data_IF_577825700090
#
_entry.id   IF_577825700090
#
_cell.length_a   1.000
_cell.length_b   1.000
_cell.length_c   1.000
_cell.angle_alpha   90.00
_cell.angle_beta   90.00
_cell.angle_gamma   90.00
#
_symmetry.space_group_name_H-M   'P 1'
#
loop_
_entity.id
_entity.type
_entity.pdbx_description
1 polymer ?
#
# COMPACT_ATOMS: atom_id res chain seq x y z
N UNK A 1 18.06 10.03 61.07
CA UNK A 1 18.86 9.64 60.15
C UNK A 1 18.42 8.47 59.34
N UNK A 2 17.31 7.71 60.37
CA UNK A 2 16.69 6.43 59.67
C UNK A 2 15.93 6.39 58.45
N UNK A 3 15.02 7.56 58.82
CA UNK A 3 13.86 7.83 58.21
C UNK A 3 14.18 9.00 57.04
N UNK A 4 15.09 9.60 56.69
CA UNK A 4 15.66 10.39 55.43
C UNK A 4 16.43 9.20 55.09
N UNK A 5 16.85 8.24 55.16
CA UNK A 5 17.39 6.84 54.30
C UNK A 5 16.53 6.63 53.72
N UNK A 6 15.19 6.19 54.50
CA UNK A 6 14.01 5.12 53.86
C UNK A 6 13.02 6.64 52.95
N UNK A 7 13.63 7.76 52.88
CA UNK A 7 13.18 8.65 52.04
C UNK A 7 13.87 9.12 50.79
N UNK A 8 14.81 8.47 51.16
CA UNK A 8 15.41 8.12 49.73
C UNK A 8 15.76 7.08 49.05
N UNK A 9 15.10 5.86 49.60
CA UNK A 9 15.03 4.89 49.09
C UNK A 9 14.23 4.88 48.32
N UNK A 10 12.51 5.83 48.42
CA UNK A 10 11.33 5.84 47.58
C UNK A 10 11.14 6.36 46.52
N UNK A 11 12.30 7.42 46.70
CA UNK A 11 12.59 8.88 45.63
C UNK A 11 13.41 7.81 44.48
N UNK A 12 14.12 6.37 44.58
CA UNK A 12 14.85 6.50 43.36
C UNK A 12 13.76 4.82 42.77
N UNK A 13 12.43 4.56 43.63
CA UNK A 13 11.33 3.82 42.79
C UNK A 13 10.59 4.33 41.98
N UNK A 14 10.81 5.96 41.68
CA UNK A 14 9.65 6.65 40.70
C UNK A 14 10.33 6.72 39.62
N UNK A 15 11.40 6.21 38.96
CA UNK A 15 11.32 6.24 37.73
C UNK A 15 10.64 5.04 36.94
N UNK A 16 9.77 4.83 36.59
CA UNK A 16 9.05 4.31 36.12
C UNK A 16 8.19 5.01 34.67
N UNK A 17 9.09 5.56 34.03
CA UNK A 17 9.03 6.19 32.84
C UNK A 17 8.36 4.64 31.48
N UNK A 18 7.09 5.23 31.61
CA UNK A 18 6.00 4.30 30.62
C UNK A 18 6.67 4.71 29.39
N UNK A 19 6.34 3.53 28.46
CA UNK A 19 6.93 4.17 27.08
C UNK A 19 5.58 4.59 26.68
N UNK A 20 6.67 6.00 26.20
CA UNK A 20 5.80 6.92 25.43
C UNK A 20 5.03 6.15 24.04
N UNK A 21 3.53 6.68 23.79
CA UNK A 21 2.67 5.80 22.80
C UNK A 21 1.59 6.79 22.24
N UNK A 22 2.49 7.41 21.14
CA UNK A 22 1.83 8.54 20.64
C UNK A 22 1.49 8.10 19.23
N UNK A 23 0.57 7.22 19.15
CA UNK A 23 0.15 6.30 18.08
C UNK A 23 -0.57 6.86 16.94
N UNK A 24 -1.11 8.17 17.25
CA UNK A 24 -2.19 8.87 16.10
C UNK A 24 -1.48 9.57 15.11
N UNK A 25 0.00 9.41 15.50
CA UNK A 25 1.03 10.44 14.36
C UNK A 25 1.70 9.31 13.28
N UNK A 26 1.24 7.79 13.85
CA UNK A 26 1.36 6.55 12.88
C UNK A 26 0.40 6.07 12.06
N UNK A 27 -0.64 6.45 12.40
CA UNK A 27 -2.09 6.05 11.47
C UNK A 27 -1.81 6.70 9.82
N UNK A 28 -1.32 7.34 9.39
CA UNK A 28 -0.77 7.75 8.09
C UNK A 28 0.67 7.81 7.88
N UNK A 29 0.94 7.67 6.81
CA UNK A 29 2.34 8.19 6.26
C UNK A 29 3.18 6.89 5.67
N UNK A 30 4.34 7.35 5.48
CA UNK A 30 5.55 6.28 5.05
C UNK A 30 6.47 5.93 5.63
N UNK A 31 6.94 4.62 5.84
CA UNK A 31 7.63 4.06 6.79
C UNK A 31 8.40 2.82 5.64
N UNK A 32 9.18 2.71 6.40
CA UNK A 32 10.34 1.37 5.98
C UNK A 32 10.15 0.63 7.45
N UNK A 33 10.48 -0.86 7.00
CA UNK A 33 10.50 -2.03 7.88
C UNK A 33 11.88 -2.60 7.73
N UNK A 34 12.70 -3.41 8.50
CA UNK A 34 13.54 -4.43 8.36
C UNK A 34 12.99 -5.65 8.87
N UNK A 35 14.13 -6.42 7.61
CA UNK A 35 13.42 -7.96 7.46
C UNK A 35 14.77 -8.78 7.01
N UNK A 36 15.12 -10.06 7.41
CA UNK A 36 16.17 -10.49 7.22
C UNK A 36 15.78 -11.42 6.18
N UNK A 37 16.39 -12.18 5.08
CA UNK A 37 16.18 -13.12 3.83
C UNK A 37 17.60 -13.74 3.69
N UNK A 38 17.47 -14.72 3.78
CA UNK A 38 18.88 -15.53 3.32
C UNK A 38 20.29 -14.81 4.00
N UNK A 39 20.10 -14.15 5.33
CA UNK A 39 20.85 -13.85 6.21
C UNK A 39 21.37 -12.30 5.62
N UNK A 40 20.66 -11.66 4.81
CA UNK A 40 20.94 -10.31 4.51
C UNK A 40 19.65 -9.84 5.16
N UNK A 41 20.00 -8.53 6.31
CA UNK A 41 19.22 -7.64 6.25
C UNK A 41 18.45 -6.65 4.75
N UNK A 42 16.98 -6.62 5.14
CA UNK A 42 16.64 -5.83 3.41
C UNK A 42 15.34 -4.86 3.95
N UNK A 43 15.29 -3.71 3.39
CA UNK A 43 13.93 -3.10 3.81
C UNK A 43 12.73 -3.48 2.69
N UNK A 44 11.91 -3.36 3.77
CA UNK A 44 9.92 -3.06 2.43
C UNK A 44 9.95 -1.64 3.19
N UNK A 45 8.96 -0.75 2.46
CA UNK A 45 8.64 0.00 2.63
C UNK A 45 6.87 0.19 2.44
N UNK A 46 6.01 0.87 3.92
CA UNK A 46 5.30 0.93 3.38
C UNK A 46 4.07 2.40 3.63
N UNK A 47 3.32 2.61 2.80
CA UNK A 47 2.40 3.88 2.13
C UNK A 47 1.27 3.60 2.75
N UNK A 48 1.34 4.28 3.88
CA UNK A 48 -0.75 4.09 4.93
C UNK A 48 -1.51 5.67 4.49
N UNK A 49 -2.56 5.40 4.25
CA UNK A 49 -3.25 5.88 4.41
C UNK A 49 -4.52 5.67 5.51
N UNK A 50 -5.52 6.69 5.58
CA UNK A 50 -6.49 6.54 6.31
C UNK A 50 -7.32 5.04 6.21
N UNK A 51 -7.30 4.45 4.99
CA UNK A 51 -8.58 3.31 4.69
C UNK A 51 -7.39 2.20 3.65
N UNK A 52 -6.15 2.69 3.52
CA UNK A 52 -5.19 1.90 2.72
C UNK A 52 -4.17 1.55 3.01
N UNK A 53 -3.46 0.49 3.19
CA UNK A 53 -1.95 0.53 2.81
C UNK A 53 -1.61 -0.54 2.33
N UNK A 54 -0.12 0.19 1.45
CA UNK A 54 0.30 -0.61 0.54
C UNK A 54 2.07 -0.66 0.82
N UNK A 55 1.87 -1.80 1.01
CA UNK A 55 3.45 -2.09 1.02
C UNK A 55 4.40 -3.03 0.13
N UNK A 56 5.54 -2.38 -0.29
CA UNK A 56 6.48 -3.09 -0.90
C UNK A 56 7.78 -3.49 -1.02
N UNK A 57 8.18 -4.83 -0.98
CA UNK A 57 9.57 -5.22 -0.05
C UNK A 57 10.09 -6.85 -1.11
N UNK A 58 10.78 -6.75 -1.51
CA UNK A 58 11.50 -6.79 -2.94
C UNK A 58 10.75 -7.04 -4.33
N UNK A 59 10.38 -7.58 -4.88
CA UNK A 59 9.33 -7.56 -6.41
C UNK A 59 8.08 -7.94 -5.76
N UNK A 60 7.90 -7.91 -4.76
CA UNK A 60 6.38 -7.99 -4.33
C UNK A 60 5.50 -7.18 -3.77
N UNK A 61 4.13 -6.67 -3.61
CA UNK A 61 3.32 -5.56 -3.62
C UNK A 61 1.85 -6.38 -3.15
N UNK A 62 2.34 -5.85 -1.94
CA UNK A 62 0.55 -6.31 -1.09
C UNK A 62 -0.30 -4.97 -1.09
N UNK A 63 -1.55 -5.04 -1.34
CA UNK A 63 -2.30 -4.16 -0.57
C UNK A 63 -3.28 -4.84 0.40
N UNK A 64 -3.41 -4.08 1.32
CA UNK A 64 -4.73 -4.15 2.53
C UNK A 64 -5.50 -2.67 3.08
N UNK A 65 -6.81 -3.26 3.13
CA UNK A 65 -7.68 -2.24 4.15
C UNK A 65 -7.32 -2.29 5.48
N UNK A 66 -7.21 -0.33 5.37
CA UNK A 66 -7.03 -0.57 7.30
C UNK A 66 -8.39 0.21 7.69
N UNK A 67 -8.60 -0.99 8.73
CA UNK A 67 -9.61 -0.26 9.79
C UNK A 67 -8.66 -0.06 11.45
N UNK A 68 -9.09 1.00 11.84
CA UNK A 68 -8.77 1.05 12.97
C UNK A 68 -9.45 1.07 14.17
N UNK A 69 -9.11 0.16 15.04
CA UNK A 69 -10.15 0.02 16.04
C UNK A 69 -10.27 0.47 17.46
N UNK A 70 -9.03 1.49 17.67
CA UNK A 70 -8.99 2.67 18.36
C UNK A 70 -7.45 3.49 17.52
N UNK A 71 -6.85 3.92 18.37
CA UNK A 71 -5.71 5.11 17.68
C UNK A 71 -4.45 3.96 17.87
N UNK A 72 -4.42 3.15 18.35
CA UNK A 72 -2.84 2.24 18.62
C UNK A 72 -3.41 0.94 17.68
N UNK A 73 -4.57 0.76 17.44
CA UNK A 73 -4.89 -0.91 17.12
C UNK A 73 -5.25 -0.86 15.96
N UNK A 74 -5.15 -1.04 14.87
CA UNK A 74 -5.55 -1.42 13.52
C UNK A 74 -5.58 -2.91 12.80
N UNK A 75 -6.43 -3.33 12.62
CA UNK A 75 -6.93 -4.47 11.48
C UNK A 75 -6.99 -4.51 9.53
N UNK A 76 -5.81 -5.16 9.05
CA UNK A 76 -5.20 -5.29 8.05
C UNK A 76 -6.04 -6.23 7.44
N UNK A 77 -6.57 -6.32 5.84
CA UNK A 77 -7.81 -7.17 5.47
C UNK A 77 -6.79 -7.00 4.07
N UNK A 78 -6.34 -7.92 3.79
CA UNK A 78 -5.97 -8.19 2.01
C UNK A 78 -6.76 -8.07 1.21
N UNK A 79 -6.27 -7.07 -0.09
CA UNK A 79 -7.39 -7.23 -0.87
C UNK A 79 -7.45 -7.93 -2.07
N UNK A 80 -6.51 -8.45 -2.28
CA UNK A 80 -6.23 -9.77 -3.09
C UNK A 80 -5.28 -10.59 -2.49
N UNK A 81 -6.20 -11.78 -1.46
CA UNK A 81 -5.30 -12.91 -0.95
C UNK A 81 -4.55 -13.91 -2.07
N UNK A 82 -3.49 -14.59 -2.30
CA UNK A 82 -3.29 -15.04 -2.81
C UNK A 82 -3.22 -16.65 -2.52
N UNK A 83 -2.86 -16.36 -1.44
CA UNK A 83 -3.58 -17.75 -0.43
C UNK A 83 -4.26 -17.38 0.48
N UNK A 84 -4.48 -18.97 0.82
CA UNK A 84 -5.70 -19.32 1.95
C UNK A 84 -4.83 -18.97 3.07
N UNK A 85 -4.12 -18.54 3.39
CA UNK A 85 -3.35 -17.76 4.79
C UNK A 85 -3.14 -16.69 4.89
N UNK A 86 -3.42 -15.56 3.89
CA UNK A 86 -3.56 -14.13 3.41
C UNK A 86 -4.99 -14.02 3.29
N UNK A 87 -6.35 -14.60 3.43
CA UNK A 87 -7.55 -14.49 3.68
C UNK A 87 -7.86 -13.91 5.36
N UNK A 88 -6.73 -13.88 6.04
CA UNK A 88 -7.07 -14.10 7.19
C UNK A 88 -6.39 -12.74 7.89
N UNK A 89 -7.20 -11.43 8.27
CA UNK A 89 -7.19 -10.47 8.71
C UNK A 89 -5.93 -10.34 9.78
N UNK A 90 -5.17 -9.25 9.80
CA UNK A 90 -3.90 -9.23 10.66
C UNK A 90 -4.94 -8.07 11.82
N UNK A 91 -4.46 -8.48 12.77
CA UNK A 91 -4.52 -7.77 13.69
C UNK A 91 -3.16 -7.23 14.47
N UNK A 92 -2.68 -5.80 13.97
CA UNK A 92 -2.02 -4.88 14.49
C UNK A 92 -1.62 -3.96 16.21
N UNK A 93 -1.06 -4.07 17.21
CA UNK A 93 -1.26 -2.89 18.06
C UNK A 93 0.42 -2.51 17.93
N UNK A 94 0.27 -1.24 18.23
CA UNK A 94 0.99 -0.43 18.32
C UNK A 94 1.61 -0.21 19.59
N UNK A 95 2.95 -0.46 20.22
CA UNK A 95 3.69 -0.94 21.35
C UNK A 95 4.22 0.20 22.27
N UNK A 96 5.54 0.62 21.15
CA UNK A 96 5.99 1.75 21.54
C UNK A 96 6.29 2.90 20.57
N UNK A 97 6.52 4.23 20.79
CA UNK A 97 6.66 5.27 19.93
C UNK A 97 7.61 5.89 20.23
N UNK A 98 8.76 6.91 18.96
CA UNK A 98 9.80 7.50 19.37
C UNK A 98 9.45 8.52 18.52
N UNK A 99 9.76 9.46 18.25
CA UNK A 99 10.09 10.95 17.23
C UNK A 99 10.18 10.06 16.22
N UNK A 100 10.39 9.07 15.59
CA UNK A 100 10.54 8.40 14.07
C UNK A 100 10.71 7.24 13.57
N UNK A 101 9.61 6.51 14.66
CA UNK A 101 9.81 4.66 14.65
C UNK A 101 8.53 4.62 15.88
N UNK A 102 7.70 3.86 15.67
CA UNK A 102 7.42 2.59 16.09
C UNK A 102 7.65 1.14 16.16
N UNK A 103 7.26 0.61 17.48
CA UNK A 103 7.22 -0.86 17.89
C UNK A 103 5.82 -1.47 17.63
N UNK A 104 5.82 -2.49 17.22
CA UNK A 104 4.55 -3.31 17.17
C UNK A 104 4.48 -4.59 17.43
N UNK A 105 3.37 -5.16 18.14
CA UNK A 105 2.89 -6.31 17.64
C UNK A 105 2.09 -6.66 16.67
N UNK A 106 1.68 -7.96 16.15
CA UNK A 106 0.76 -8.51 15.12
C UNK A 106 0.32 -9.53 15.09
N UNK A 107 -0.54 -10.12 14.55
CA UNK A 107 -1.23 -11.78 14.49
C UNK A 107 -1.85 -11.83 13.60
N UNK A 108 -2.42 -13.04 13.03
CA UNK A 108 -3.85 -13.30 12.51
C UNK A 108 -5.06 -13.02 13.57
N UNK A 109 -5.49 -12.15 13.39
CA UNK A 109 -7.29 -12.18 14.34
C UNK A 109 -7.57 -13.78 14.61
N UNK A 110 -7.70 -13.54 15.94
CA UNK A 110 -7.92 -14.86 16.99
C UNK A 110 -6.94 -15.97 17.11
N UNK A 111 -5.70 -15.13 16.70
CA UNK A 111 -4.30 -16.22 16.84
C UNK A 111 -3.81 -15.78 18.31
N UNK A 112 -3.15 -16.41 19.12
CA UNK A 112 -2.50 -15.97 20.78
C UNK A 112 -0.99 -15.54 20.54
N UNK A 113 -0.53 -16.08 19.52
CA UNK A 113 0.84 -16.14 18.78
C UNK A 113 1.24 -14.91 18.68
N UNK A 114 1.84 -13.60 18.95
CA UNK A 114 2.31 -12.72 18.40
C UNK A 114 3.62 -12.27 18.06
N UNK A 115 3.84 -11.74 16.73
CA UNK A 115 4.94 -11.27 16.62
C UNK A 115 5.51 -9.68 16.51
N UNK A 116 6.59 -9.48 16.41
CA UNK A 116 6.93 -7.94 17.18
C UNK A 116 7.78 -7.80 15.94
N UNK A 117 7.90 -6.54 15.43
CA UNK A 117 8.46 -5.52 14.74
C UNK A 117 8.58 -4.07 14.76
N UNK A 118 9.04 -3.63 13.97
CA UNK A 118 9.76 -2.17 13.82
C UNK A 118 9.50 -1.40 12.93
N UNK A 119 8.70 -0.43 12.76
CA UNK A 119 8.58 0.86 11.35
C UNK A 119 9.14 1.74 11.69
N UNK A 120 10.19 2.49 10.78
CA UNK A 120 10.75 3.86 11.07
C UNK A 120 10.12 5.13 9.56
N UNK A 121 9.61 6.20 10.21
CA UNK A 121 9.16 7.10 9.30
C UNK A 121 10.05 7.09 8.38
N UNK A 122 9.61 6.67 7.08
CA UNK A 122 10.48 7.46 5.68
C UNK A 122 9.95 8.78 5.51
N UNK A 123 11.21 9.87 5.17
CA UNK A 123 11.12 10.72 4.77
C UNK A 123 11.16 11.02 3.39
N UNK A 124 11.88 9.97 2.93
CA UNK A 124 12.15 9.55 1.48
C UNK A 124 10.77 8.75 0.68
N UNK A 125 9.81 8.83 0.16
CA UNK A 125 9.40 7.70 -0.52
C UNK A 125 10.66 6.90 -1.23
N UNK A 126 10.50 5.94 -1.66
CA UNK A 126 11.67 4.61 -1.63
C UNK A 126 12.59 5.46 -2.68
N UNK A 127 14.15 6.36 -2.51
CA UNK A 127 14.35 6.73 -3.22
C UNK A 127 14.13 7.00 -4.59
N UNK A 128 13.27 8.37 -5.19
CA UNK A 128 12.51 8.33 -6.20
C UNK A 128 13.61 9.08 -7.29
N UNK A 129 13.82 8.37 -7.99
CA UNK A 129 14.87 8.67 -9.30
C UNK A 129 13.76 8.92 -10.70
N UNK A 130 12.91 10.21 -10.96
CA UNK A 130 11.74 10.26 -12.43
C UNK A 130 13.09 9.89 -13.33
N UNK A 131 13.22 8.65 -13.90
CA UNK A 131 13.29 8.79 -15.95
C UNK A 131 12.01 9.12 -16.39
N UNK A 132 12.18 9.83 -17.58
CA UNK A 132 11.37 10.18 -18.58
C UNK A 132 11.12 9.33 -19.31
N UNK A 133 10.76 8.13 -19.47
CA UNK A 133 10.61 6.82 -19.91
C UNK A 133 8.94 6.67 -20.80
N UNK A 134 8.48 8.02 -20.76
CA UNK A 134 7.35 8.29 -21.74
C UNK A 134 6.76 7.49 -22.71
N UNK A 135 7.88 7.32 -23.79
CA UNK A 135 7.60 7.14 -24.84
C UNK A 135 7.92 5.64 -25.41
N UNK A 136 7.80 5.13 -24.28
CA UNK A 136 8.07 3.09 -24.37
C UNK A 136 7.12 2.26 -23.93
N UNK A 137 6.15 2.81 -23.16
CA UNK A 137 5.31 2.37 -23.12
C UNK A 137 3.40 2.43 -23.22
N UNK A 138 3.17 1.86 -24.00
CA UNK A 138 2.09 2.07 -24.94
C UNK A 138 1.25 0.76 -23.91
N UNK A 139 -0.22 0.71 -23.67
CA UNK A 139 -0.87 0.14 -23.58
C UNK A 139 -1.44 -0.58 -25.09
N UNK A 140 -1.51 -1.92 -24.96
CA UNK A 140 -1.75 -2.22 -26.64
C UNK A 140 -3.03 -2.04 -26.99
N UNK A 141 -3.54 -1.76 -28.51
CA UNK A 141 -4.80 -0.76 -28.77
C UNK A 141 -5.47 -2.28 -28.86
N UNK A 142 -6.67 -1.91 -27.44
CA UNK A 142 -7.74 -3.43 -27.56
C UNK A 142 -8.73 -3.28 -26.87
N UNK A 143 -9.58 -4.28 -26.83
CA UNK A 143 -10.97 -4.07 -25.77
C UNK A 143 -10.74 -5.03 -24.96
N UNK A 144 -10.45 -4.45 -23.52
CA UNK A 144 -10.01 -5.62 -22.25
C UNK A 144 -11.53 -5.64 -21.55
N UNK A 145 -11.98 -6.99 -21.10
CA UNK A 145 -13.23 -6.88 -20.33
C UNK A 145 -13.13 -7.21 -18.86
N UNK A 146 -13.51 -6.54 -18.23
CA UNK A 146 -13.15 -7.07 -16.24
C UNK A 146 -13.74 -8.31 -16.01
N UNK A 147 -12.45 -8.99 -15.25
CA UNK A 147 -12.99 -10.02 -14.78
C UNK A 147 -13.66 -10.87 -14.53
N UNK A 148 -14.40 -9.57 -13.52
CA UNK A 148 -15.27 -9.94 -12.37
C UNK A 148 -16.65 -9.46 -12.82
N UNK A 149 -16.72 -8.74 -14.37
CA UNK A 149 -17.81 -8.11 -14.58
C UNK A 149 -17.69 -8.31 -16.56
N UNK A 150 -18.19 -9.03 -16.88
CA UNK A 150 -18.16 -9.09 -18.30
C UNK A 150 -18.69 -7.88 -19.00
N UNK A 151 -19.76 -6.88 -18.13
CA UNK A 151 -20.22 -5.94 -18.87
C UNK A 151 -19.47 -4.41 -18.83
N UNK A 152 -18.80 -4.74 -18.28
CA UNK A 152 -17.55 -3.56 -17.71
C UNK A 152 -16.35 -4.02 -18.99
N UNK A 153 -15.66 -3.01 -19.82
CA UNK A 153 -14.79 -2.86 -20.51
C UNK A 153 -13.84 -1.74 -20.60
N UNK A 154 -12.34 -1.86 -20.96
CA UNK A 154 -11.97 -0.53 -21.54
C UNK A 154 -11.30 -0.80 -23.28
N UNK A 155 -11.61 0.44 -23.68
CA UNK A 155 -11.20 0.28 -25.11
C UNK A 155 -10.41 1.37 -25.09
N UNK A 156 -8.98 0.76 -25.67
CA UNK A 156 -7.90 1.58 -26.11
C UNK A 156 -7.56 1.67 -27.18
N UNK A 157 -7.97 3.33 -27.52
CA UNK A 157 -7.67 3.34 -29.34
C UNK A 157 -7.24 5.06 -29.09
N UNK A 158 -6.88 4.97 -30.44
CA UNK A 158 -6.10 6.87 -30.56
C UNK A 158 -5.25 7.26 -29.43
N UNK A 159 -4.63 6.81 -28.59
CA UNK A 159 -4.13 7.13 -27.42
C UNK A 159 -5.36 7.59 -26.04
N UNK A 160 -6.23 7.18 -26.30
CA UNK A 160 -7.25 7.13 -25.00
C UNK A 160 -7.89 5.84 -24.57
N UNK A 161 -8.58 6.15 -23.69
CA UNK A 161 -8.79 5.06 -22.84
C UNK A 161 -10.70 5.61 -22.54
N UNK A 162 -11.55 4.67 -23.09
CA UNK A 162 -13.04 4.86 -22.96
C UNK A 162 -13.35 3.28 -21.86
N UNK A 163 -14.28 3.92 -20.97
CA UNK A 163 -14.81 2.92 -20.24
C UNK A 163 -15.75 2.96 -20.75
N UNK A 164 -16.25 0.96 -20.84
CA UNK A 164 -17.69 0.96 -21.35
C UNK A 164 -18.41 0.34 -20.65
N UNK A 165 -19.51 0.21 -20.47
CA UNK A 165 -20.72 -0.40 -19.49
C UNK A 165 -21.61 -1.12 -20.86
N UNK A 166 -21.43 -2.68 -20.98
CA UNK A 166 -22.45 -3.56 -21.36
C UNK A 166 -22.60 -2.64 -23.42
N UNK A 167 -20.88 -2.64 -23.45
CA UNK A 167 -19.90 -2.58 -24.63
C UNK A 167 -20.31 -0.93 -25.57
N UNK A 168 -20.94 -0.29 -24.41
CA UNK A 168 -21.28 1.26 -25.33
C UNK A 168 -20.74 2.54 -24.36
N UNK A 169 -20.22 3.39 -24.57
CA UNK A 169 -19.90 4.71 -23.86
C UNK A 169 -21.04 5.31 -23.49
N UNK A 170 -21.22 5.60 -22.02
CA UNK A 170 -22.46 6.44 -21.40
C UNK A 170 -22.44 7.84 -21.81
N UNK A 171 -21.20 8.69 -22.05
CA UNK A 171 -21.04 9.79 -22.46
C UNK A 171 -19.66 10.28 -22.42
N UNK A 172 -19.28 11.75 -22.67
CA UNK A 172 -17.76 12.19 -23.10
C UNK A 172 -17.24 12.00 -21.82
N UNK A 173 -17.85 11.79 -20.78
CA UNK A 173 -17.08 11.52 -19.42
C UNK A 173 -16.84 10.44 -19.28
N UNK A 174 -17.11 8.96 -20.11
CA UNK A 174 -16.19 7.98 -20.08
C UNK A 174 -15.06 7.94 -21.02
N UNK A 175 -14.58 9.11 -21.81
CA UNK A 175 -13.55 8.83 -22.67
C UNK A 175 -12.82 10.01 -22.08
N UNK A 176 -11.09 9.38 -21.71
CA UNK A 176 -10.26 9.61 -21.04
C UNK A 176 -9.36 10.00 -22.12
N UNK A 177 -8.30 10.90 -21.10
CA UNK A 177 -6.77 11.09 -21.47
C UNK A 177 -6.07 10.63 -20.98
N UNK A 178 -5.09 9.77 -21.15
CA UNK A 178 -4.22 9.12 -20.29
C UNK A 178 -2.95 9.58 -20.12
N UNK A 179 -1.96 9.33 -19.30
CA UNK A 179 -0.55 9.74 -19.23
C UNK A 179 -0.33 8.50 -18.10
N UNK A 180 1.35 7.50 -18.63
CA UNK A 180 1.80 7.07 -18.21
C UNK A 180 2.99 7.39 -17.81
N UNK A 181 2.99 7.49 -16.54
CA UNK A 181 4.62 7.79 -15.40
C UNK A 181 5.44 6.38 -15.14
N UNK A 182 6.64 6.74 -15.16
CA UNK A 182 7.27 5.65 -14.65
C UNK A 182 7.92 5.89 -13.16
N UNK A 183 8.18 5.44 -12.21
CA UNK A 183 9.14 5.49 -10.90
C UNK A 183 9.72 4.30 -10.69
N UNK A 184 11.41 4.69 -10.60
CA UNK A 184 11.81 3.30 -10.78
C UNK A 184 12.36 3.29 -9.56
N UNK A 185 12.17 1.56 -9.59
CA UNK A 185 11.98 0.65 -8.19
C UNK A 185 13.72 0.19 -7.54
N UNK A 186 14.33 1.27 -6.39
CA UNK A 186 15.49 0.98 -6.26
C UNK A 186 15.83 -0.50 -5.60
N UNK A 187 14.98 -1.21 -5.21
CA UNK A 187 14.99 -2.34 -4.79
C UNK A 187 14.77 -3.81 -6.04
N UNK A 188 14.06 -3.59 -6.86
CA UNK A 188 13.91 -4.69 -8.00
C UNK A 188 15.06 -3.88 -9.25
N UNK A 189 15.09 -2.95 -9.15
CA UNK A 189 15.81 -2.14 -10.00
C UNK A 189 15.17 -2.19 -11.75
N UNK A 190 13.80 -2.16 -11.46
CA UNK A 190 12.79 -2.21 -12.29
C UNK A 190 11.44 -0.90 -11.93
N UNK A 191 11.29 -0.39 -12.97
CA UNK A 191 10.51 0.78 -12.87
C UNK A 191 8.79 -0.09 -12.48
N UNK A 192 8.40 0.77 -11.57
CA UNK A 192 7.09 0.93 -11.64
C UNK A 192 6.02 1.75 -12.18
N UNK A 193 5.13 1.47 -12.92
CA UNK A 193 4.39 2.15 -13.86
C UNK A 193 2.80 2.66 -13.34
N UNK A 194 2.50 4.04 -13.78
CA UNK A 194 1.37 4.51 -13.04
C UNK A 194 0.61 5.34 -14.06
N UNK A 195 -0.75 4.66 -14.31
CA UNK A 195 -1.87 5.36 -15.51
C UNK A 195 -2.71 6.73 -14.41
N UNK A 196 -2.81 7.90 -14.84
CA UNK A 196 -3.24 8.80 -14.82
C UNK A 196 -4.39 9.07 -16.04
N UNK A 197 -5.50 8.86 -15.68
CA UNK A 197 -6.89 8.96 -16.97
C UNK A 197 -6.95 10.57 -16.30
N UNK A 198 -7.76 11.06 -17.49
CA UNK A 198 -8.50 12.89 -16.73
C UNK A 198 -9.26 13.02 -17.51
N UNK A 199 -10.36 13.21 -17.09
CA UNK A 199 -11.38 13.71 -18.49
C UNK A 199 -12.20 15.36 -18.09
N UNK A 200 -12.73 15.81 -18.38
CA UNK A 200 -13.55 16.80 -18.18
C UNK A 200 -13.63 17.20 -16.51
N UNK A 201 -14.34 15.99 -16.08
CA UNK A 201 -14.68 15.91 -14.80
C UNK A 201 -13.92 15.24 -13.81
N UNK A 202 -13.13 14.43 -14.00
CA UNK A 202 -12.58 13.85 -13.25
C UNK A 202 -10.86 13.66 -13.39
N UNK A 203 -10.11 13.24 -12.33
CA UNK A 203 -8.99 12.22 -12.79
C UNK A 203 -8.76 11.38 -11.92
N UNK A 204 -8.70 9.76 -12.59
CA UNK A 204 -8.49 8.76 -12.09
C UNK A 204 -6.66 8.22 -11.92
N UNK A 205 -6.27 7.95 -10.83
CA UNK A 205 -5.02 7.98 -10.50
C UNK A 205 -4.76 6.08 -10.28
N UNK A 206 -3.89 5.33 -11.01
CA UNK A 206 -3.51 3.84 -10.96
C UNK A 206 -2.57 3.15 -10.96
N UNK A 207 -1.82 2.05 -10.18
CA UNK A 207 -0.49 1.69 -10.55
C UNK A 207 -0.78 0.64 -11.28
N UNK A 208 -0.09 0.21 -12.50
CA UNK A 208 -0.10 -0.50 -13.34
C UNK A 208 0.47 -1.82 -12.85
N UNK A 209 0.11 -2.66 -12.30
CA UNK A 209 0.62 -4.02 -11.98
C UNK A 209 0.59 -5.13 -12.91
N UNK A 210 -0.12 -5.09 -14.06
CA UNK A 210 0.16 -6.23 -14.86
C UNK A 210 -0.02 -5.17 -16.35
N UNK A 211 0.55 -5.22 -17.26
CA UNK A 211 0.49 -5.09 -19.07
C UNK A 211 1.27 -5.95 -19.79
N UNK A 212 0.53 -6.64 -20.64
CA UNK A 212 0.60 -7.50 -21.53
C UNK A 212 -0.19 -7.20 -22.93
N UNK A 213 -0.18 -8.33 -23.50
CA UNK A 213 -0.79 -8.61 -25.28
C UNK A 213 -2.50 -8.52 -24.68
N UNK A 214 -2.28 -9.35 -23.64
CA UNK A 214 -3.98 -9.96 -23.13
C UNK A 214 -4.39 -9.66 -22.29
N UNK A 215 -3.43 -9.41 -20.67
CA UNK A 215 -4.07 -9.11 -19.69
C UNK A 215 -3.51 -7.44 -19.50
N UNK A 216 -4.12 -6.29 -18.52
CA UNK A 216 -4.39 -5.49 -17.55
C UNK A 216 -4.63 -5.39 -16.10
N UNK A 217 -3.94 -4.89 -15.57
CA UNK A 217 -4.17 -5.25 -13.96
C UNK A 217 -4.04 -3.95 -13.41
N UNK A 218 -4.85 -3.25 -13.09
CA UNK A 218 -4.71 -1.63 -12.29
C UNK A 218 -5.05 -1.60 -11.05
N UNK A 219 -4.20 -1.25 -10.18
CA UNK A 219 -4.40 -0.81 -8.69
C UNK A 219 -5.21 0.50 -8.52
N UNK A 220 -6.10 0.88 -8.36
CA UNK A 220 -6.76 2.05 -7.96
C UNK A 220 -6.57 2.84 -6.40
N UNK A 221 -5.64 3.85 -6.76
CA UNK A 221 -4.45 4.24 -6.25
C UNK A 221 -5.20 4.75 -4.47
N UNK A 222 -6.91 5.45 -4.88
CA UNK A 222 -7.26 6.16 -3.28
C UNK A 222 -7.99 4.84 -2.75
N UNK A 223 -8.10 3.72 -3.59
CA UNK A 223 -8.90 2.56 -2.74
C UNK A 223 -8.06 1.44 -2.47
N UNK A 224 -7.13 0.91 -3.31
CA UNK A 224 -6.86 0.10 -3.38
C UNK A 224 -6.82 -1.10 -3.93
N UNK A 225 -8.18 -0.85 -4.61
CA UNK A 225 -9.08 -1.83 -5.48
C UNK A 225 -8.36 -2.29 -6.87
N UNK A 226 -8.05 -3.93 -7.04
CA UNK A 226 -7.32 -4.12 -8.14
C UNK A 226 -8.53 -4.50 -9.10
N UNK A 227 -8.66 -3.88 -10.11
CA UNK A 227 -9.23 -3.92 -11.39
C UNK A 227 -8.34 -4.91 -12.51
N UNK A 228 -8.74 -6.16 -12.74
CA UNK A 228 -8.08 -7.49 -13.90
C UNK A 228 -8.98 -7.27 -14.87
N UNK A 229 -8.16 -7.19 -16.07
CA UNK A 229 -9.07 -6.76 -17.69
C UNK A 229 -8.24 -7.81 -17.93
N UNK A 230 -8.84 -8.97 -19.17
CA UNK A 230 -8.23 -9.68 -19.86
C UNK A 230 -9.35 -9.51 -21.46
N UNK A 231 -8.51 -9.85 -22.53
CA UNK A 231 -9.01 -10.05 -24.05
C UNK A 231 -10.05 -11.06 -23.83
N UNK A 232 -11.15 -10.72 -24.30
CA UNK A 232 -12.53 -12.13 -24.72
C UNK A 232 -11.77 -12.84 -26.25
N UNK A 233 -11.18 -14.03 -25.76
CA UNK A 233 -11.38 -15.08 -26.95
C UNK A 233 -12.37 -15.05 -27.52
#
# INVERSE_FOLDING_TARGET
>A
MRLLVLLLLVITLYNCNLPERQCKDYKTGSFYFEYSHNGETKRGYIERTETLQIERYDTKIDSSEVRWVNDCEVIFKTINPKRMVDKKDIHLKIITTTDSSYSFEYSYVGKSKKQKGTAVVSTSPAPITIENKSNLFRITENTLVHDSDSLSSLEINDGKITMLYKGRSLGKDDRYDYKITSQKNTLTHKPNYFLELTNETDTLKYEILENSKTNLSLMYLPTGKIHHYSTKN
#
